data_IF_137397609800
#
_entry.id   IF_137397609800
#
_cell.length_a   1.000
_cell.length_b   1.000
_cell.length_c   1.000
_cell.angle_alpha   90.00
_cell.angle_beta   90.00
_cell.angle_gamma   90.00
#
_symmetry.space_group_name_H-M   'P 1'
#
loop_
_entity.id
_entity.type
_entity.pdbx_description
1 polymer ?
#
# COMPACT_ATOMS: atom_id res chain seq x y z
N UNK A 1 -1.49 -3.99 -4.45
CA UNK A 1 -0.18 -3.69 -4.23
C UNK A 1 0.22 -4.25 -5.73
N UNK A 2 0.31 -5.92 -5.41
CA UNK A 2 1.43 -6.64 -6.16
C UNK A 2 0.63 -6.46 -8.07
N UNK A 3 -0.50 -6.03 -8.16
CA UNK A 3 -0.89 -5.48 -9.40
C UNK A 3 -0.04 -4.16 -10.16
N UNK A 4 0.10 -3.30 -9.28
CA UNK A 4 0.48 -1.89 -9.14
C UNK A 4 2.28 -2.33 -10.13
N UNK A 5 3.19 -3.00 -9.52
CA UNK A 5 3.29 -4.26 -9.91
C UNK A 5 4.00 -4.41 -11.31
N UNK A 6 2.88 -5.31 -12.17
CA UNK A 6 2.50 -5.60 -13.66
C UNK A 6 2.53 -4.45 -13.96
N UNK A 7 1.96 -3.04 -13.74
CA UNK A 7 1.66 -1.99 -14.38
C UNK A 7 2.79 -0.72 -14.43
N UNK A 8 3.55 -0.71 -14.03
CA UNK A 8 4.36 -0.30 -13.71
C UNK A 8 4.13 1.43 -12.74
N UNK A 9 3.17 0.83 -11.91
CA UNK A 9 2.65 2.43 -11.60
C UNK A 9 3.45 2.01 -10.30
N UNK A 10 4.50 2.59 -10.26
CA UNK A 10 5.53 2.95 -9.29
C UNK A 10 5.94 3.91 -9.27
N UNK A 11 5.78 4.64 -7.97
CA UNK A 11 6.53 6.07 -7.64
C UNK A 11 7.09 5.84 -6.17
N UNK A 12 7.48 6.61 -6.05
CA UNK A 12 8.78 7.52 -4.87
C UNK A 12 7.52 7.33 -3.82
N UNK A 13 7.46 7.09 -2.87
CA UNK A 13 6.53 7.57 -1.75
C UNK A 13 7.46 7.99 -0.66
N UNK A 14 6.66 8.75 -0.43
CA UNK A 14 7.26 9.49 0.83
C UNK A 14 5.89 9.87 2.15
N UNK A 15 6.48 9.50 3.00
CA UNK A 15 5.21 9.85 4.57
C UNK A 15 4.93 10.88 4.25
N UNK A 16 3.62 11.34 4.55
CA UNK A 16 2.84 12.74 4.77
C UNK A 16 2.47 12.48 5.81
N UNK A 17 3.05 13.38 6.66
CA UNK A 17 2.43 13.51 8.59
C UNK A 17 1.39 14.52 8.17
N UNK A 18 1.01 15.03 7.42
CA UNK A 18 -0.01 15.99 7.37
C UNK A 18 -1.21 15.27 6.71
N UNK A 19 -2.22 14.61 7.80
CA UNK A 19 -3.45 13.82 8.00
C UNK A 19 -4.40 14.70 6.98
N UNK A 20 -4.41 16.35 6.94
CA UNK A 20 -5.30 16.73 6.25
C UNK A 20 -5.58 16.58 4.91
N UNK A 21 -4.04 16.02 4.15
CA UNK A 21 -4.33 15.81 2.66
C UNK A 21 -5.05 14.21 2.38
N UNK A 22 -5.03 13.62 3.42
CA UNK A 22 -5.83 12.39 3.09
C UNK A 22 -7.09 12.24 2.61
N UNK A 23 -7.76 13.25 3.14
CA UNK A 23 -9.05 13.06 2.12
C UNK A 23 -9.28 13.83 0.59
N UNK A 24 -8.19 14.85 0.39
CA UNK A 24 -8.16 14.99 -0.72
C UNK A 24 -7.64 14.40 -1.88
N UNK A 25 -6.86 13.20 -1.38
CA UNK A 25 -6.25 12.37 -1.77
C UNK A 25 -6.83 11.09 -2.54
N UNK A 26 -7.57 10.15 -1.43
CA UNK A 26 -8.56 9.53 -1.69
C UNK A 26 -9.53 10.44 -2.57
N UNK A 27 -10.10 11.43 -2.74
CA UNK A 27 -11.04 11.56 -3.93
C UNK A 27 -10.28 11.62 -4.90
N UNK A 28 -9.19 11.90 -4.88
CA UNK A 28 -8.21 11.77 -6.60
C UNK A 28 -7.97 10.47 -6.92
N UNK A 29 -7.85 9.57 -5.92
CA UNK A 29 -8.00 8.02 -6.31
C UNK A 29 -9.36 7.05 -6.23
N UNK A 30 -10.37 7.85 -6.78
CA UNK A 30 -11.65 7.88 -6.84
C UNK A 30 -12.41 6.99 -5.37
N UNK A 31 -11.81 7.11 -4.10
CA UNK A 31 -12.36 6.31 -2.89
C UNK A 31 -12.87 6.76 -1.96
N UNK A 32 -13.57 8.47 -2.06
CA UNK A 32 -15.01 8.90 -1.69
C UNK A 32 -16.12 7.79 -1.81
N UNK A 33 -16.81 7.76 -1.02
CA UNK A 33 -18.26 6.99 -0.84
C UNK A 33 -19.27 8.00 -1.66
N UNK A 34 -19.83 7.84 -2.84
CA UNK A 34 -20.06 6.25 -3.30
C UNK A 34 -18.97 6.36 -4.35
N UNK A 35 -18.52 5.17 -4.42
CA UNK A 35 -17.87 4.66 -4.98
C UNK A 35 -17.92 2.88 -5.79
N UNK A 36 -17.35 2.95 -6.92
CA UNK A 36 -17.75 1.14 -7.25
C UNK A 36 -17.46 0.12 -6.62
N UNK A 37 -16.71 0.04 -5.64
CA UNK A 37 -16.89 -0.98 -4.20
C UNK A 37 -17.84 -0.66 -2.97
N UNK A 38 -18.68 0.20 -2.81
CA UNK A 38 -19.79 0.31 -2.34
C UNK A 38 -21.12 0.35 -3.34
N UNK A 39 -21.21 0.41 -4.68
CA UNK A 39 -22.65 0.36 -5.27
C UNK A 39 -22.98 -0.91 -5.34
N UNK A 40 -24.49 -1.29 -5.20
CA UNK A 40 -24.70 -2.30 -5.02
C UNK A 40 -25.19 -3.25 -6.08
N UNK A 41 -25.11 -4.38 -6.46
CA UNK A 41 -24.09 -5.15 -5.04
C UNK A 41 -22.25 -4.92 -5.45
N UNK A 42 -21.69 -4.76 -4.12
CA UNK A 42 -20.28 -4.55 -3.93
C UNK A 42 -19.97 -6.49 -4.70
N UNK A 43 -18.60 -6.41 -4.78
CA UNK A 43 -18.58 -7.57 -5.52
C UNK A 43 -17.67 -8.40 -4.78
N UNK A 44 -18.61 -9.63 -4.24
CA UNK A 44 -18.24 -10.56 -3.45
C UNK A 44 -17.67 -10.54 -2.07
N UNK A 45 -18.28 -9.46 -1.57
CA UNK A 45 -18.37 -8.34 -0.15
C UNK A 45 -17.14 -7.90 0.00
N UNK A 46 -16.91 -7.30 -0.86
CA UNK A 46 -15.72 -5.98 -1.34
C UNK A 46 -15.84 -4.86 -1.07
N UNK A 47 -16.57 -4.22 0.06
CA UNK A 47 -17.29 -3.28 0.31
C UNK A 47 -16.18 -2.11 0.46
N UNK A 48 -14.73 -1.96 0.55
CA UNK A 48 -13.74 -1.47 0.81
C UNK A 48 -12.59 -0.87 0.09
N UNK A 49 -12.66 0.30 0.05
CA UNK A 49 -11.74 1.33 -1.83
C UNK A 49 -10.37 0.91 -0.92
N UNK A 50 -9.19 0.14 -1.73
CA UNK A 50 -8.20 -0.09 -1.39
C UNK A 50 -7.27 0.89 -2.74
N UNK A 51 -6.53 1.93 -2.01
CA UNK A 51 -5.92 2.59 -3.18
C UNK A 51 -4.30 2.84 -3.07
N UNK A 52 -3.46 2.91 -4.52
CA UNK A 52 -2.23 2.48 -4.55
C UNK A 52 -1.71 3.89 -5.38
N UNK A 53 -1.07 5.38 -5.10
CA UNK A 53 -0.30 5.20 -3.81
C UNK A 53 -0.89 5.10 -2.64
N UNK A 54 -0.80 5.27 -1.64
CA UNK A 54 -1.48 5.41 -0.66
C UNK A 54 -1.68 6.82 0.00
N UNK A 55 -2.85 7.27 0.17
CA UNK A 55 -3.39 8.15 0.59
C UNK A 55 -2.11 9.21 1.96
N UNK A 56 -1.83 8.20 2.64
CA UNK A 56 -0.80 8.79 3.69
C UNK A 56 0.63 8.71 2.97
N UNK A 57 0.82 8.95 1.72
CA UNK A 57 2.60 9.31 1.20
C UNK A 57 1.77 10.39 0.28
N UNK A 58 3.22 10.69 -0.74
CA UNK A 58 2.90 11.73 -1.48
C UNK A 58 4.58 11.42 -2.07
N UNK A 59 4.89 12.60 -3.62
CA UNK A 59 5.63 12.20 -4.41
C UNK A 59 6.69 13.88 -3.74
N UNK A 60 7.90 13.19 -4.15
CA UNK A 60 8.94 14.74 -4.57
C UNK A 60 8.00 15.61 -4.76
N UNK A 61 7.83 16.98 -3.79
CA UNK A 61 7.18 17.90 -4.13
C UNK A 61 6.10 18.54 -3.75
N UNK A 62 5.29 19.49 -3.86
CA UNK A 62 4.05 19.72 -2.93
C UNK A 62 2.85 19.14 -3.50
N UNK A 63 2.70 17.61 -4.07
CA UNK A 63 1.55 17.36 -5.10
C UNK A 63 1.82 16.39 -5.66
N UNK A 64 3.12 15.58 -5.83
CA UNK A 64 3.35 14.70 -6.59
C UNK A 64 3.02 13.42 -7.60
N UNK A 65 1.83 13.15 -6.85
CA UNK A 65 1.20 12.15 -8.02
C UNK A 65 -0.64 12.22 -7.88
N UNK A 66 -1.48 12.89 -6.89
CA UNK A 66 -2.68 12.50 -7.16
C UNK A 66 -2.91 13.69 -7.64
N UNK A 67 -2.63 14.47 -8.33
CA UNK A 67 -3.70 15.53 -8.93
C UNK A 67 -3.09 15.54 -10.55
N UNK A 68 -2.82 14.41 -11.33
CA UNK A 68 -1.57 14.04 -12.63
C UNK A 68 -1.44 12.73 -12.93
N UNK A 69 -1.44 11.78 -11.99
CA UNK A 69 -0.74 10.43 -12.58
C UNK A 69 -1.89 9.13 -11.83
N UNK A 70 -3.17 9.49 -11.97
CA UNK A 70 -4.20 8.48 -11.88
C UNK A 70 -4.01 7.22 -10.95
N UNK A 71 -3.96 7.39 -9.35
CA UNK A 71 -3.73 6.64 -8.48
C UNK A 71 -4.61 5.24 -8.96
N UNK A 72 -4.50 4.62 -8.72
CA UNK A 72 -5.38 2.82 -8.69
C UNK A 72 -6.11 2.80 -7.41
N UNK A 73 -7.39 2.08 -7.52
CA UNK A 73 -8.13 1.77 -6.50
C UNK A 73 -8.16 0.21 -6.71
N UNK A 74 -9.05 -0.90 -5.81
CA UNK A 74 -9.52 -1.82 -5.65
C UNK A 74 -10.94 -2.18 -4.73
N UNK A 75 -11.30 -3.07 -5.17
CA UNK A 75 -12.10 -3.15 -3.87
C UNK A 75 -11.59 -4.34 -3.19
N UNK A 76 -11.55 -4.08 -1.72
CA UNK A 76 -11.44 -5.26 -1.08
C UNK A 76 -11.88 -5.36 0.10
N UNK A 77 -11.72 -6.60 1.04
CA UNK A 77 -12.60 -7.09 2.16
C UNK A 77 -11.93 -5.96 3.38
N UNK A 78 -13.03 -5.40 4.14
CA UNK A 78 -12.72 -4.86 5.48
C UNK A 78 -11.94 -5.40 6.50
N UNK A 79 -11.39 -6.59 6.48
CA UNK A 79 -10.65 -7.21 6.89
C UNK A 79 -8.99 -7.34 6.19
N UNK A 80 -9.01 -7.44 4.92
CA UNK A 80 -7.46 -6.76 4.37
C UNK A 80 -7.34 -5.56 3.80
N UNK A 81 -8.14 -4.80 4.18
CA UNK A 81 -8.27 -3.16 4.31
C UNK A 81 -7.36 -3.07 5.62
N UNK A 82 -8.02 -3.88 6.54
CA UNK A 82 -8.14 -3.31 8.17
C UNK A 82 -5.92 -3.54 8.11
N UNK A 83 -6.01 -5.14 7.51
CA UNK A 83 -4.37 -5.72 7.96
C UNK A 83 -3.23 -4.51 7.14
N UNK A 84 -3.88 -4.02 6.29
CA UNK A 84 -2.78 -3.31 5.56
C UNK A 84 -3.07 -2.06 6.14
N UNK A 85 -3.87 -0.97 6.22
CA UNK A 85 -4.15 -0.29 7.13
C UNK A 85 -2.89 0.17 8.40
N UNK A 86 -3.55 -0.93 9.15
CA UNK A 86 -2.32 -1.30 10.19
C UNK A 86 -1.06 -1.54 9.96
N UNK A 87 -0.86 -2.31 9.02
CA UNK A 87 0.77 -2.61 8.67
C UNK A 87 1.21 -1.52 8.27
N UNK A 88 0.81 -0.34 7.61
CA UNK A 88 1.21 0.55 7.34
C UNK A 88 1.53 2.15 8.69
N UNK A 89 0.15 1.99 9.47
CA UNK A 89 0.81 2.34 10.72
C UNK A 89 1.49 1.68 11.50
N UNK A 90 2.05 0.89 11.47
CA UNK A 90 3.56 0.28 11.87
C UNK A 90 4.37 0.79 11.41
N UNK A 91 4.54 0.53 10.26
CA UNK A 91 5.52 1.41 9.89
C UNK A 91 6.19 2.80 9.54
N UNK A 92 5.01 3.16 9.70
CA UNK A 92 4.67 4.89 10.06
C UNK A 92 5.81 5.36 11.64
N UNK A 93 5.39 4.16 12.48
CA UNK A 93 5.67 4.73 13.89
C UNK A 93 7.08 4.20 13.95
N UNK A 94 7.65 2.77 13.53
CA UNK A 94 8.75 2.80 13.74
C UNK A 94 9.92 3.93 13.01
N UNK A 95 9.32 4.63 12.42
CA UNK A 95 10.04 5.86 11.59
C UNK A 95 9.79 7.03 12.13
N UNK A 96 9.46 7.12 13.89
CA UNK A 96 8.39 8.30 14.54
C UNK A 96 7.81 9.41 13.83
N UNK A 97 6.84 8.59 12.46
CA UNK A 97 6.52 9.58 11.81
C UNK A 97 6.58 10.96 11.19
N UNK A 98 8.34 10.66 10.65
CA UNK A 98 8.72 11.82 10.34
C UNK A 98 8.39 12.11 8.71
N UNK A 99 8.12 13.20 8.35
CA UNK A 99 7.74 13.33 7.67
C UNK A 99 8.40 13.76 6.17
N UNK A 100 8.02 13.37 5.17
CA UNK A 100 9.29 13.16 3.92
C UNK A 100 10.41 11.81 3.82
N UNK A 101 9.99 11.06 4.97
CA UNK A 101 10.64 9.50 5.30
C UNK A 101 10.15 8.85 4.42
N UNK A 102 11.20 8.48 3.13
CA UNK A 102 10.95 7.22 1.72
C UNK A 102 10.90 5.98 2.45
N UNK A 103 9.38 6.09 1.58
CA UNK A 103 8.79 4.42 1.69
C UNK A 103 9.40 3.45 0.67
N UNK A 104 9.98 2.37 0.83
CA UNK A 104 9.49 1.34 -0.41
C UNK A 104 9.02 0.32 0.19
N UNK A 105 8.31 -0.26 -1.02
CA UNK A 105 7.20 -1.46 -0.79
C UNK A 105 7.75 -2.63 -1.48
N UNK A 106 7.73 -3.67 -0.65
CA UNK A 106 7.96 -5.01 -0.84
C UNK A 106 6.86 -6.09 -1.08
N UNK A 107 7.09 -7.09 -1.53
CA UNK A 107 5.81 -8.19 -1.40
C UNK A 107 6.79 -9.32 -0.80
N UNK A 108 6.40 -9.78 0.14
CA UNK A 108 7.15 -10.85 0.48
C UNK A 108 6.14 -12.48 0.61
N UNK A 109 6.70 -13.47 0.32
CA UNK A 109 6.46 -14.74 -0.35
C UNK A 109 5.27 -15.13 -1.66
N UNK A 110 5.20 -13.84 -2.27
CA UNK A 110 4.20 -13.72 -3.45
C UNK A 110 4.48 -14.84 -4.63
N UNK A 111 5.19 -15.59 -4.47
CA UNK A 111 5.52 -16.69 -5.44
C UNK A 111 4.32 -17.68 -5.64
N UNK A 112 3.34 -18.03 -4.25
CA UNK A 112 2.05 -18.40 -4.84
C UNK A 112 0.94 -17.39 -5.69
N UNK A 113 0.99 -16.44 -5.92
CA UNK A 113 -0.02 -15.16 -6.35
C UNK A 113 0.68 -15.49 -7.47
N UNK A 114 -0.77 -15.91 -8.47
CA UNK A 114 -0.63 -16.05 -10.05
C UNK A 114 -0.01 -14.03 -10.71
N UNK A 115 -0.91 -13.39 -10.29
CA UNK A 115 -0.77 -12.09 -10.88
C UNK A 115 0.40 -11.16 -9.93
N UNK A 116 1.00 -11.83 -8.91
CA UNK A 116 2.68 -11.37 -9.00
C UNK A 116 3.57 -11.74 -9.74
N UNK A 117 3.26 -12.53 -10.06
CA UNK A 117 4.20 -14.11 -11.15
C UNK A 117 4.51 -13.78 -12.54
N UNK A 118 2.82 -13.60 -13.02
CA UNK A 118 2.57 -13.71 -14.63
C UNK A 118 1.85 -12.42 -14.79
N UNK A 119 2.66 -11.27 -15.51
CA UNK A 119 1.72 -9.92 -15.86
C UNK A 119 0.74 -10.32 -16.90
N UNK A 120 0.46 -11.34 -17.69
CA UNK A 120 -0.62 -12.04 -19.07
C UNK A 120 -1.62 -12.00 -17.82
N UNK A 121 -1.90 -12.64 -16.49
CA UNK A 121 -2.87 -12.88 -15.58
C UNK A 121 -3.73 -11.91 -14.93
N UNK A 122 -5.09 -12.34 -15.74
CA UNK A 122 -6.03 -11.19 -14.93
C UNK A 122 -6.15 -10.82 -13.87
N UNK A 123 -5.86 -9.52 -12.98
CA UNK A 123 -6.20 -8.69 -11.88
C UNK A 123 -7.12 -9.69 -11.05
N UNK A 124 -6.91 -9.83 -9.99
CA UNK A 124 -7.73 -10.34 -8.74
C UNK A 124 -8.87 -9.48 -8.21
N UNK A 125 -9.12 -8.49 -8.80
CA UNK A 125 -10.46 -7.79 -8.78
C UNK A 125 -10.61 -6.10 -9.50
N UNK A 126 -11.24 -6.19 -10.10
CA UNK A 126 -12.24 -4.30 -10.07
C UNK A 126 -11.22 -3.12 -9.88
N UNK A 127 -10.18 -3.06 -10.75
CA UNK A 127 -9.59 -2.14 -10.46
C UNK A 127 -9.78 -1.18 -11.42
N UNK A 128 -10.42 0.33 -10.79
CA UNK A 128 -10.51 1.44 -11.31
C UNK A 128 -9.18 2.67 -10.81
N UNK A 129 -8.90 3.07 -12.48
CA UNK A 129 -8.23 4.57 -12.43
C UNK A 129 -8.92 5.28 -11.82
N UNK A 130 -8.62 6.09 -10.82
CA UNK A 130 -9.33 7.17 -11.10
C UNK A 130 -10.13 8.21 -12.02
N UNK A 131 -10.73 9.60 -11.67
CA UNK A 131 -11.30 10.00 -12.56
C UNK A 131 -10.26 10.99 -14.25
N UNK A 132 -9.50 10.70 -14.02
CA UNK A 132 -8.25 10.99 -14.76
C UNK A 132 -7.25 9.92 -14.94
N UNK A 133 -7.55 8.86 -16.24
CA UNK A 133 -6.33 7.96 -16.37
C UNK A 133 -4.91 8.36 -16.56
N UNK A 134 -4.32 8.19 -15.86
CA UNK A 134 -2.77 8.93 -16.10
C UNK A 134 -2.56 9.28 -17.61
N UNK A 135 -2.32 10.38 -18.10
CA UNK A 135 -2.09 11.33 -19.11
C UNK A 135 -0.57 11.01 -18.97
N UNK A 136 0.40 10.22 -18.99
CA UNK A 136 1.31 9.77 -20.34
C UNK A 136 0.75 10.03 -21.26
N UNK A 137 1.68 11.55 -22.04
CA UNK A 137 1.40 11.78 -23.32
C UNK A 137 2.01 10.74 -24.39
N UNK A 138 2.91 9.79 -23.86
CA UNK A 138 3.25 8.54 -24.71
C UNK A 138 2.63 7.26 -24.32
N UNK A 139 1.56 7.24 -23.70
CA UNK A 139 0.78 6.00 -23.64
C UNK A 139 -0.66 5.89 -23.73
N UNK A 140 -1.39 5.56 -24.94
CA UNK A 140 -2.47 5.13 -24.99
C UNK A 140 -2.99 4.11 -24.42
N UNK A 141 -3.93 4.44 -23.62
CA UNK A 141 -5.29 3.51 -22.98
C UNK A 141 -5.46 1.78 -23.79
N UNK A 142 -4.25 1.50 -24.45
CA UNK A 142 -4.56 0.42 -25.19
C UNK A 142 -4.10 -0.40 -24.01
N UNK A 143 -4.98 -2.04 -24.29
CA UNK A 143 -4.53 -3.49 -23.90
C UNK A 143 -3.77 -3.68 -24.65
N UNK A 144 -2.62 -2.99 -24.17
CA UNK A 144 -0.97 -3.63 -25.11
C UNK A 144 -0.77 -4.39 -24.29
N UNK A 145 -0.55 -5.95 -25.16
CA UNK A 145 -0.01 -7.05 -24.46
C UNK A 145 1.66 -6.58 -24.61
N UNK A 146 2.10 -5.61 -24.84
CA UNK A 146 3.69 -5.02 -24.73
C UNK A 146 3.83 -4.93 -23.05
N UNK A 147 4.67 -6.80 -22.91
CA UNK A 147 5.13 -6.84 -21.84
C UNK A 147 6.63 -6.38 -21.70
N UNK A 148 6.84 -5.04 -21.48
CA UNK A 148 7.84 -4.70 -20.95
C UNK A 148 8.48 -5.44 -19.83
N UNK A 149 9.15 -6.62 -19.31
CA UNK A 149 9.03 -6.75 -18.15
C UNK A 149 9.54 -5.73 -17.43
N UNK A 150 9.15 -5.04 -16.47
CA UNK A 150 9.91 -4.59 -15.37
C UNK A 150 10.90 -5.32 -14.42
N UNK A 151 12.27 -5.03 -14.30
CA UNK A 151 13.08 -5.32 -14.09
C UNK A 151 12.53 -5.39 -12.53
N UNK A 152 12.58 -6.93 -12.41
CA UNK A 152 12.22 -7.59 -11.10
C UNK A 152 13.44 -7.69 -10.06
N UNK A 153 13.32 -7.02 -9.26
CA UNK A 153 14.08 -7.21 -8.30
C UNK A 153 13.56 -8.03 -6.61
N UNK A 154 14.13 -9.26 -7.33
CA UNK A 154 14.24 -10.07 -5.88
C UNK A 154 15.79 -10.16 -4.99
N UNK A 155 15.06 -10.70 -3.87
CA UNK A 155 16.00 -10.93 -2.89
C UNK A 155 15.55 -11.76 -2.01
N UNK A 156 16.47 -12.57 -0.91
CA UNK A 156 16.53 -13.02 0.33
C UNK A 156 16.91 -12.53 1.64
N UNK A 157 16.27 -12.30 2.43
CA UNK A 157 16.34 -11.51 3.62
C UNK A 157 17.19 -12.22 4.63
N UNK A 158 17.80 -11.94 5.70
CA UNK A 158 18.34 -12.96 6.84
C UNK A 158 18.05 -13.85 7.43
N UNK A 159 16.03 -13.85 8.01
CA UNK A 159 15.45 -14.78 7.90
C UNK A 159 15.25 -15.55 6.66
N UNK A 160 15.54 -15.94 5.52
CA UNK A 160 15.06 -16.57 4.35
C UNK A 160 13.85 -16.20 4.06
N UNK A 161 13.20 -15.07 3.81
CA UNK A 161 12.24 -14.37 3.10
C UNK A 161 12.28 -14.02 2.22
N UNK A 162 11.40 -14.86 1.20
CA UNK A 162 12.10 -13.85 -0.08
C UNK A 162 10.76 -13.07 -0.91
N UNK A 163 11.76 -11.78 -0.93
CA UNK A 163 10.86 -10.68 -1.30
C UNK A 163 11.14 -10.15 -2.41
N UNK A 164 9.88 -9.37 -3.09
CA UNK A 164 9.87 -8.63 -4.48
C UNK A 164 9.76 -7.12 -4.17
N UNK A 165 11.00 -6.46 -4.44
CA UNK A 165 10.78 -4.75 -4.33
C UNK A 165 10.48 -4.52 -5.58
N UNK A 166 9.11 -3.16 -5.47
CA UNK A 166 8.22 -2.66 -6.01
C UNK A 166 9.13 -1.34 -6.27
N UNK A 167 9.80 -0.87 -5.69
CA UNK A 167 10.27 0.39 -5.71
C UNK A 167 11.40 0.77 -6.50
N UNK A 168 11.96 -0.40 -6.69
CA UNK A 168 13.50 -0.42 -7.73
C UNK A 168 14.58 -1.32 -6.97
N UNK A 169 15.68 -1.57 -6.93
CA UNK A 169 16.79 -2.42 -6.64
C UNK A 169 17.16 -1.94 -4.87
N UNK A 170 17.42 -2.72 -4.36
CA UNK A 170 17.60 -2.85 -2.40
C UNK A 170 19.37 -3.18 -2.49
N UNK A 171 19.88 -2.74 -1.92
CA UNK A 171 21.32 -2.56 -1.69
C UNK A 171 21.49 -3.99 -0.35
N UNK A 172 22.64 -4.90 -0.49
CA UNK A 172 22.65 -6.18 0.36
C UNK A 172 23.02 -4.78 2.16
N UNK A 173 21.81 -5.75 2.77
CA UNK A 173 22.55 -5.15 4.55
C UNK A 173 21.51 -4.02 4.14
N UNK A 174 20.64 -3.80 3.25
CA UNK A 174 19.49 -2.33 3.73
C UNK A 174 18.36 -3.08 4.62
N UNK A 175 18.15 -2.37 5.41
CA UNK A 175 16.76 -2.91 6.36
C UNK A 175 15.59 -2.69 5.95
N UNK A 176 15.10 -3.95 6.04
CA UNK A 176 13.24 -3.97 5.64
C UNK A 176 12.34 -4.07 7.14
N UNK A 177 11.50 -3.32 6.84
CA UNK A 177 10.42 -3.32 8.31
C UNK A 177 9.62 -4.64 7.72
N UNK A 178 9.23 -5.67 8.53
CA UNK A 178 8.28 -6.97 8.66
C UNK A 178 7.47 -6.36 9.73
N UNK A 179 6.61 -5.89 9.54
CA UNK A 179 5.28 -5.48 10.67
C UNK A 179 4.96 -6.82 11.29
N UNK A 180 4.40 -6.85 12.31
CA UNK A 180 3.85 -7.97 13.45
C UNK A 180 2.48 -7.84 12.88
N UNK A 181 2.41 -8.87 11.75
CA UNK A 181 0.96 -9.24 11.56
C UNK A 181 -0.54 -9.38 12.30
N UNK A 182 -0.29 -9.75 14.11
CA UNK A 182 -0.83 -9.45 14.91
C UNK A 182 -0.84 -8.23 15.97
N UNK A 183 -0.07 -7.22 15.36
CA UNK A 183 -0.31 -5.74 16.18
C UNK A 183 -1.63 -5.37 16.69
N UNK A 184 -2.68 -5.44 16.02
CA UNK A 184 -3.98 -5.11 16.21
C UNK A 184 -4.32 -5.79 17.33
N UNK A 185 -4.04 -6.81 17.55
CA UNK A 185 -4.43 -7.60 18.77
C UNK A 185 -3.87 -7.82 19.78
N UNK A 186 -2.72 -6.89 19.88
CA UNK A 186 -2.40 -6.71 21.01
C UNK A 186 -3.25 -5.65 22.15
N UNK A 187 -2.98 -5.90 23.44
CA UNK A 187 -4.15 -5.29 24.42
C UNK A 187 -4.35 -3.85 24.52
N UNK A 188 -2.99 -3.34 24.37
CA UNK A 188 -2.80 -1.92 24.13
C UNK A 188 -3.26 -0.94 23.24
N UNK A 189 -3.14 -1.37 21.75
CA UNK A 189 -3.43 -1.11 20.58
C UNK A 189 -5.27 -1.56 20.52
N UNK A 190 -5.68 -3.01 20.86
CA UNK A 190 -6.83 -3.61 20.34
C UNK A 190 -7.79 -2.17 21.67
N UNK A 191 -7.39 -1.64 22.31
CA UNK A 191 -8.45 -0.98 23.70
C UNK A 191 -8.40 0.48 22.90
N UNK A 192 -7.26 1.26 21.80
CA UNK A 192 -7.65 2.45 21.15
C UNK A 192 -8.09 1.86 20.19
N UNK A 193 -8.11 1.08 19.53
CA UNK A 193 -8.63 0.82 18.22
C UNK A 193 -10.19 0.71 18.77
N UNK A 194 -10.80 0.09 19.69
CA UNK A 194 -12.46 -0.43 20.44
C UNK A 194 -12.82 0.91 20.51
N UNK A 195 -12.19 1.94 21.45
CA UNK A 195 -12.20 3.12 21.97
C UNK A 195 -12.61 4.37 20.79
N UNK A 196 -11.48 4.16 19.48
CA UNK A 196 -12.21 4.93 18.57
C UNK A 196 -12.63 4.51 17.44
N UNK A 197 -13.94 3.76 17.63
CA UNK A 197 -14.75 2.83 16.53
C UNK A 197 -15.35 3.40 15.60
N UNK A 198 -14.95 4.57 14.78
CA UNK A 198 -15.57 5.60 14.11
C UNK A 198 -15.50 5.06 12.95
N UNK A 199 -16.76 4.75 11.80
CA UNK A 199 -17.09 4.79 10.47
C UNK A 199 -16.11 4.98 9.44
N UNK A 200 -14.46 4.70 9.48
CA UNK A 200 -13.69 5.20 8.98
C UNK A 200 -13.31 3.70 7.89
N UNK A 201 -14.02 3.19 7.27
CA UNK A 201 -13.88 2.03 6.01
C UNK A 201 -12.86 2.48 5.22
N UNK A 202 -11.66 2.78 5.65
CA UNK A 202 -10.74 3.34 4.90
C UNK A 202 -9.26 2.35 4.92
N UNK A 203 -8.77 2.06 4.14
CA UNK A 203 -7.58 0.94 3.98
C UNK A 203 -6.29 1.57 4.45
N UNK A 204 -6.31 3.14 4.76
CA UNK A 204 -4.51 3.47 4.46
C UNK A 204 -4.62 4.24 6.51
N UNK A 205 -4.09 3.36 7.14
CA UNK A 205 -3.62 4.40 8.59
C UNK A 205 -4.23 5.14 9.16
N UNK A 206 -5.85 4.90 9.25
CA UNK A 206 -6.64 6.16 10.05
C UNK A 206 -6.25 6.45 11.56
N UNK A 207 -6.69 7.61 11.83
CA UNK A 207 -5.92 8.19 13.01
C UNK A 207 -5.93 7.71 14.08
N UNK A 208 -7.22 6.18 14.21
CA UNK A 208 -7.15 5.23 14.95
C UNK A 208 -5.99 4.61 15.02
N UNK A 209 -5.64 4.16 14.03
CA UNK A 209 -4.83 2.98 13.55
C UNK A 209 -3.30 3.46 13.69
N UNK A 210 -2.79 5.10 13.77
CA UNK A 210 -1.81 5.25 13.95
C UNK A 210 -1.57 5.77 15.64
N UNK A 211 -2.87 5.62 15.88
CA UNK A 211 -2.76 6.05 17.27
C UNK A 211 -2.90 4.91 18.10
N UNK A 212 -3.28 4.05 17.81
CA UNK A 212 -3.23 2.37 18.27
C UNK A 212 -1.65 2.31 18.27
N UNK A 213 -1.32 2.50 16.95
CA UNK A 213 0.06 1.80 16.79
C UNK A 213 1.34 2.33 17.59
N UNK A 214 1.10 3.78 18.06
CA UNK A 214 1.90 4.51 18.94
C UNK A 214 1.70 4.27 20.83
N UNK A 215 0.75 3.13 20.62
CA UNK A 215 0.78 2.70 22.05
C UNK A 215 1.78 1.41 22.23
N UNK A 216 2.47 0.98 20.91
CA UNK A 216 3.34 -0.31 20.97
C UNK A 216 4.42 0.16 21.32
N UNK A 217 5.89 -0.73 21.65
CA UNK A 217 6.96 -0.48 21.15
C UNK A 217 7.60 -0.68 19.52
N UNK A 218 8.64 -0.53 19.23
CA UNK A 218 9.54 -1.07 17.80
C UNK A 218 9.09 -2.48 18.15
N UNK A 219 9.37 -3.50 18.93
CA UNK A 219 9.44 -4.47 18.95
C UNK A 219 8.12 -5.67 18.43
N UNK A 220 7.27 -4.60 19.51
CA UNK A 220 5.13 -5.05 19.44
C UNK A 220 4.98 -4.35 18.21
N UNK A 221 5.05 -3.62 17.17
CA UNK A 221 5.25 -3.24 15.82
C UNK A 221 5.66 -4.13 14.72
N UNK A 222 6.82 -4.55 14.94
CA UNK A 222 7.61 -5.49 14.15
C UNK A 222 8.94 -5.60 14.37
N UNK A 223 9.79 -6.05 13.32
CA UNK A 223 11.11 -6.23 13.31
C UNK A 223 11.76 -5.94 11.77
N UNK A 224 13.55 -5.48 12.42
CA UNK A 224 13.83 -5.31 10.97
C UNK A 224 14.58 -6.47 10.43
N UNK A 225 14.53 -6.34 9.18
CA UNK A 225 15.47 -7.77 8.43
C UNK A 225 16.23 -7.04 7.41
N UNK A 226 17.48 -7.92 7.26
CA UNK A 226 18.57 -6.78 6.29
C UNK A 226 18.06 -7.86 4.83
N UNK A 227 18.51 -7.31 3.80
CA UNK A 227 18.51 -7.97 2.65
C UNK A 227 19.99 -8.51 2.39
N UNK A 228 20.15 -10.14 2.35
CA UNK A 228 21.25 -10.93 2.63
C UNK A 228 21.59 -11.29 0.88
N UNK A 229 20.62 -11.28 0.12
CA UNK A 229 21.34 -11.46 -1.65
C UNK A 229 20.26 -11.39 -2.32
N UNK A 230 20.80 -10.72 -3.44
CA UNK A 230 19.41 -10.79 -4.40
C UNK A 230 19.42 -12.07 -5.33
N UNK A 231 18.70 -12.38 -5.61
CA UNK A 231 17.97 -13.33 -6.38
C UNK A 231 18.06 -13.50 -7.81
#
# INVERSE_FOLDING_TARGET
>A
MCFAANRNVYYALHYDSNVSNKPQRRVAAGCPKPNHCNTAPPPGGRTTCDEYPFASTHGTGNGGWYSNTGATNRCVSQTECSSQGGSLSALYQSFNQVDQTAIGVVVANYTHLPFCTNVNQPSDGQFATGTRPPYRRDMEFATRNDTIPAARYEYKTTNNQTILSLTGPLAIGEQVFIPNENWQTNPKAAAVLIALDGPNDDCTGTAAQLEAAGKLTSAELGVYDAVAQAL
#
